data_IF_152869736536
#
_entry.id   IF_152869736536
#
_cell.length_a   1.000
_cell.length_b   1.000
_cell.length_c   1.000
_cell.angle_alpha   90.00
_cell.angle_beta   90.00
_cell.angle_gamma   90.00
#
_symmetry.space_group_name_H-M   'P 1'
#
loop_
_entity.id
_entity.type
_entity.pdbx_description
1 polymer ?
#
# COMPACT_ATOMS: atom_id res chain seq x y z
N UNK A 1 12.47 17.62 12.03
CA UNK A 1 13.21 17.60 11.05
C UNK A 1 12.90 16.91 9.70
N UNK A 2 12.75 17.09 8.69
CA UNK A 2 12.20 15.99 7.69
C UNK A 2 13.80 15.81 6.86
N UNK A 3 13.48 14.26 6.48
CA UNK A 3 15.02 13.60 6.13
C UNK A 3 14.60 13.36 4.60
N UNK A 4 14.93 13.71 3.56
CA UNK A 4 14.97 12.78 2.09
C UNK A 4 15.83 11.56 1.91
N UNK A 5 14.97 10.39 1.70
CA UNK A 5 15.65 8.84 1.37
C UNK A 5 15.49 9.10 0.00
N UNK A 6 16.20 9.27 -0.66
CA UNK A 6 16.98 9.67 -2.27
C UNK A 6 17.77 7.61 -2.55
N UNK A 7 16.71 6.82 -3.49
CA UNK A 7 17.29 5.59 -4.01
C UNK A 7 18.56 5.22 -4.52
N UNK A 8 19.26 4.40 -3.81
CA UNK A 8 21.14 4.35 -4.38
C UNK A 8 21.80 5.45 -2.89
N UNK A 9 21.59 6.52 -2.54
CA UNK A 9 22.33 7.41 -1.41
C UNK A 9 22.40 6.61 -0.33
N UNK A 10 21.21 5.81 0.44
CA UNK A 10 21.22 5.44 1.35
C UNK A 10 21.10 6.26 2.66
N UNK A 11 20.30 6.05 4.00
CA UNK A 11 19.90 6.96 4.81
C UNK A 11 19.94 6.10 6.35
N UNK A 12 20.12 6.73 7.36
CA UNK A 12 19.41 6.23 8.47
C UNK A 12 18.22 6.84 9.00
N UNK A 13 17.35 5.74 8.76
CA UNK A 13 15.80 6.32 9.25
C UNK A 13 15.52 5.55 10.55
N UNK A 14 16.45 5.02 11.30
CA UNK A 14 16.35 4.40 12.64
C UNK A 14 16.16 5.47 13.82
N UNK A 15 15.21 5.32 14.65
CA UNK A 15 14.70 6.51 15.67
C UNK A 15 13.85 7.65 14.66
N UNK A 16 13.28 7.40 13.56
CA UNK A 16 12.17 8.41 12.99
C UNK A 16 10.95 8.32 13.60
N UNK A 17 10.22 9.55 13.90
CA UNK A 17 9.06 9.56 14.31
C UNK A 17 8.10 9.24 13.46
N UNK A 18 8.21 9.27 12.11
CA UNK A 18 7.19 9.36 11.43
C UNK A 18 7.65 8.87 9.83
N UNK A 19 7.45 7.76 9.26
CA UNK A 19 8.07 7.45 7.59
C UNK A 19 6.57 7.28 6.84
N UNK A 20 7.33 8.17 5.83
CA UNK A 20 6.49 8.23 4.49
C UNK A 20 6.62 7.97 3.63
N UNK A 21 5.88 7.57 2.49
CA UNK A 21 6.67 7.36 0.99
C UNK A 21 5.83 7.03 0.65
N UNK A 22 5.26 8.17 -0.68
CA UNK A 22 4.31 8.49 -1.76
C UNK A 22 4.07 7.25 -3.00
N UNK A 23 2.90 7.40 -3.44
CA UNK A 23 2.84 7.28 -4.24
C UNK A 23 3.70 7.44 -5.77
N UNK A 24 4.32 6.15 -6.78
CA UNK A 24 5.07 6.30 -8.45
C UNK A 24 4.21 5.56 -9.42
N UNK A 25 4.72 5.30 -9.84
CA UNK A 25 4.82 4.74 -10.97
C UNK A 25 4.77 3.31 -11.20
N UNK A 26 3.98 2.58 -11.49
CA UNK A 26 4.68 1.24 -11.59
C UNK A 26 6.28 0.66 -12.22
N UNK A 27 6.50 1.52 -13.12
CA UNK A 27 8.08 1.49 -12.96
C UNK A 27 9.36 1.94 -11.80
N UNK A 28 8.30 2.89 -11.61
CA UNK A 28 9.15 3.86 -10.46
C UNK A 28 9.01 2.71 -9.47
N UNK A 29 8.17 1.56 -9.14
CA UNK A 29 8.01 1.12 -8.01
C UNK A 29 9.27 -0.27 -7.74
N UNK A 30 9.25 -0.76 -9.39
CA UNK A 30 9.87 -2.19 -9.30
C UNK A 30 11.42 -1.58 -8.63
N UNK A 31 12.08 -0.14 -9.38
CA UNK A 31 13.09 0.80 -8.95
C UNK A 31 13.51 0.71 -7.37
N UNK A 32 12.20 1.04 -7.26
CA UNK A 32 12.26 1.36 -5.49
C UNK A 32 12.16 0.09 -4.30
N UNK A 33 11.40 -0.59 -5.24
CA UNK A 33 11.53 -2.67 -4.20
C UNK A 33 13.15 -2.31 -4.16
N UNK A 34 13.91 -2.02 -5.09
CA UNK A 34 15.35 -3.02 -4.82
C UNK A 34 16.05 -2.59 -3.43
N UNK A 35 15.87 -1.23 -3.96
CA UNK A 35 16.41 -0.26 -2.92
C UNK A 35 15.73 -0.27 -1.22
N UNK A 36 14.33 -0.29 -1.61
CA UNK A 36 13.59 -0.34 -0.12
C UNK A 36 14.00 -1.73 0.95
N UNK A 37 13.77 -2.39 0.08
CA UNK A 37 14.51 -3.63 0.32
C UNK A 37 15.88 -3.70 1.65
N UNK A 38 16.59 -3.01 1.34
CA UNK A 38 17.81 -2.26 2.37
C UNK A 38 17.01 -1.91 3.55
N UNK A 39 15.93 -1.28 3.47
CA UNK A 39 15.26 -1.12 4.83
C UNK A 39 14.75 -1.39 5.48
N UNK A 40 14.27 -3.12 4.84
CA UNK A 40 13.32 -3.73 5.54
C UNK A 40 13.00 -4.44 6.85
N UNK A 41 14.58 -4.74 7.70
CA UNK A 41 14.44 -4.85 8.86
C UNK A 41 14.32 -3.54 9.84
N UNK A 42 15.32 -2.56 9.77
CA UNK A 42 14.52 -1.21 10.07
C UNK A 42 13.20 -0.65 9.67
N UNK A 43 11.95 -1.10 8.60
CA UNK A 43 10.90 -0.67 8.97
C UNK A 43 10.49 -1.46 9.70
N UNK A 44 10.96 -2.77 9.80
CA UNK A 44 9.88 -4.05 10.56
C UNK A 44 9.99 -3.33 11.91
N UNK A 45 10.82 -3.23 12.62
CA UNK A 45 11.52 -3.01 13.95
C UNK A 45 10.61 -1.51 14.37
N UNK A 46 10.76 -0.45 13.42
CA UNK A 46 10.16 0.59 13.85
C UNK A 46 8.45 0.57 13.59
N UNK A 47 7.94 -0.41 12.78
CA UNK A 47 6.42 -0.83 12.92
C UNK A 47 6.30 -1.40 14.34
N UNK A 48 7.17 -2.18 14.47
CA UNK A 48 6.91 -2.65 16.03
C UNK A 48 7.04 -1.89 16.91
N UNK A 49 7.74 -0.41 16.88
CA UNK A 49 8.00 -0.33 18.20
C UNK A 49 6.60 1.11 18.22
N UNK A 50 5.88 0.53 17.09
CA UNK A 50 4.53 1.77 17.03
C UNK A 50 4.91 2.93 16.08
N UNK A 51 6.20 3.24 15.36
CA UNK A 51 6.20 4.46 14.63
C UNK A 51 5.15 4.47 13.90
N UNK A 52 4.78 5.77 13.59
CA UNK A 52 3.81 6.15 12.43
C UNK A 52 3.92 5.86 11.29
N UNK A 53 3.22 5.01 10.08
CA UNK A 53 3.84 5.11 8.70
C UNK A 53 2.84 5.54 7.72
N UNK A 54 2.76 6.34 6.66
CA UNK A 54 1.96 6.50 5.74
C UNK A 54 2.32 5.83 4.35
N UNK A 55 2.04 5.05 3.85
CA UNK A 55 2.78 4.12 2.74
C UNK A 55 1.47 4.15 1.79
N UNK A 56 1.30 5.67 0.45
CA UNK A 56 0.53 5.31 -0.48
C UNK A 56 0.79 4.81 -2.14
N UNK A 57 -0.25 4.59 -2.25
CA UNK A 57 -0.60 3.90 -3.79
C UNK A 57 0.23 2.62 -3.62
N UNK A 58 1.21 2.69 -4.85
CA UNK A 58 2.17 1.88 -5.31
C UNK A 58 3.28 1.87 -4.22
N UNK A 59 3.59 2.58 -3.39
CA UNK A 59 4.14 2.69 -2.09
C UNK A 59 3.65 1.23 -0.93
N UNK A 60 2.08 1.79 -1.06
CA UNK A 60 2.21 0.56 -0.32
C UNK A 60 1.99 -0.82 -0.63
N UNK A 61 2.26 -1.17 -1.56
CA UNK A 61 1.79 -2.44 -2.63
C UNK A 61 3.36 -3.48 -2.18
N UNK A 62 4.94 -2.05 -1.97
CA UNK A 62 5.58 -2.41 -1.72
C UNK A 62 5.87 -2.94 0.14
N UNK A 63 5.17 -3.24 0.90
CA UNK A 63 4.96 -3.50 2.23
C UNK A 63 4.32 -4.57 2.46
N UNK A 64 3.68 -5.20 1.05
CA UNK A 64 3.26 -6.81 1.45
C UNK A 64 4.25 -7.73 0.57
N UNK A 65 4.16 -9.02 1.07
CA UNK A 65 4.75 -10.24 0.21
C UNK A 65 5.56 -10.44 -0.55
N UNK A 66 4.68 -9.71 -2.10
CA UNK A 66 5.17 -9.53 -3.51
C UNK A 66 4.22 -8.78 -4.15
N UNK A 67 4.79 -8.40 -5.18
CA UNK A 67 4.19 -7.87 -6.47
C UNK A 67 4.20 -8.70 -7.91
N UNK A 68 3.19 -8.65 -8.34
CA UNK A 68 3.51 -9.56 -9.52
C UNK A 68 3.13 -8.44 -10.92
N UNK A 69 4.16 -8.28 -11.51
CA UNK A 69 4.06 -6.98 -12.26
C UNK A 69 3.29 -7.30 -13.55
N UNK A 70 2.70 -6.48 -14.83
CA UNK A 70 1.70 -6.86 -15.97
C UNK A 70 2.70 -7.93 -16.98
N UNK A 71 3.59 -7.73 -17.01
CA UNK A 71 4.04 -9.09 -17.87
C UNK A 71 4.60 -10.26 -17.27
N UNK A 72 4.14 -9.96 -15.83
CA UNK A 72 3.98 -11.68 -14.97
C UNK A 72 5.62 -11.61 -14.13
N UNK A 73 6.19 -10.71 -14.19
CA UNK A 73 7.60 -11.14 -13.30
C UNK A 73 7.18 -10.38 -12.12
N UNK A 74 7.63 -11.21 -11.01
CA UNK A 74 7.05 -11.39 -9.49
C UNK A 74 8.71 -10.75 -8.91
N UNK A 75 8.44 -9.71 -7.94
CA UNK A 75 9.37 -9.12 -7.30
C UNK A 75 8.82 -9.36 -5.97
N UNK A 76 10.06 -9.47 -4.57
CA UNK A 76 9.10 -9.15 -3.23
C UNK A 76 9.09 -8.23 -2.79
N UNK A 77 8.50 -7.58 -2.18
CA UNK A 77 8.03 -6.67 -1.13
C UNK A 77 8.77 -6.42 0.25
N UNK A 78 8.57 -5.96 0.97
CA UNK A 78 9.68 -6.64 2.26
C UNK A 78 8.86 -6.97 3.39
N UNK A 79 7.42 -7.58 3.09
CA UNK A 79 6.91 -8.75 4.23
C UNK A 79 6.59 -8.07 4.94
N UNK A 80 6.16 -6.74 5.24
CA UNK A 80 5.69 -6.55 6.68
C UNK A 80 4.07 -6.60 6.77
N UNK A 81 3.36 -7.11 5.81
CA UNK A 81 2.41 -8.02 6.02
C UNK A 81 2.27 -9.22 4.30
N UNK A 82 0.99 -9.89 5.25
CA UNK A 82 0.85 -10.79 4.27
C UNK A 82 0.35 -10.93 2.86
N UNK A 83 -0.12 -9.91 2.34
CA UNK A 83 -0.70 -9.46 1.48
C UNK A 83 -0.17 -9.19 0.38
N UNK A 84 -0.55 -9.63 -0.77
CA UNK A 84 0.59 -10.00 -2.22
C UNK A 84 -0.30 -8.72 -3.17
N UNK A 85 0.47 -8.54 -4.36
CA UNK A 85 -0.05 -7.46 -5.36
C UNK A 85 -0.33 -7.51 -6.94
N UNK A 86 -1.48 -7.80 -7.90
CA UNK A 86 -1.21 -8.37 -8.99
C UNK A 86 -1.33 -6.92 -9.72
N UNK A 87 -0.73 -6.96 -10.75
CA UNK A 87 -0.51 -5.58 -11.71
C UNK A 87 -1.90 -6.37 -12.92
N UNK A 88 -3.29 -5.39 -13.07
CA UNK A 88 -3.71 -5.53 -13.71
C UNK A 88 -3.43 -4.88 -15.64
N UNK A 89 -4.10 -5.03 -15.99
CA UNK A 89 -3.88 -4.71 -17.18
C UNK A 89 -4.86 -2.99 -17.80
N UNK A 90 -6.22 -3.40 -16.71
CA UNK A 90 -6.59 -1.81 -16.74
C UNK A 90 -6.31 -0.89 -15.35
N UNK A 91 -6.36 -0.11 -15.66
CA UNK A 91 -6.15 0.99 -14.46
C UNK A 91 -7.33 1.38 -13.94
N UNK A 92 -7.43 1.30 -12.92
CA UNK A 92 -8.75 1.78 -11.88
C UNK A 92 -8.66 3.02 -11.50
N UNK A 93 -9.91 3.82 -12.13
CA UNK A 93 -9.47 5.57 -11.84
C UNK A 93 -10.76 5.79 -11.48
N UNK A 94 -10.99 6.59 -9.90
CA UNK A 94 -12.25 6.80 -9.10
C UNK A 94 -11.84 7.49 -8.07
N UNK A 95 -13.29 7.89 -7.39
CA UNK A 95 -13.54 8.71 -6.40
C UNK A 95 -13.85 6.71 -5.67
N UNK A 96 -13.56 7.57 -4.14
CA UNK A 96 -13.62 6.06 -2.92
C UNK A 96 -14.59 6.94 -1.78
N UNK A 97 -15.47 6.33 -1.29
CA UNK A 97 -16.23 6.98 -0.24
C UNK A 97 -16.39 5.41 0.57
N UNK A 98 -16.20 5.55 1.38
CA UNK A 98 -15.94 5.03 2.76
C UNK A 98 -15.43 5.10 4.52
N UNK A 99 -15.93 3.93 5.20
CA UNK A 99 -16.03 4.15 6.96
C UNK A 99 -14.97 3.14 7.71
N UNK A 100 -14.25 3.83 8.27
CA UNK A 100 -13.15 3.39 8.63
C UNK A 100 -13.50 2.77 10.52
N UNK A 101 -13.03 1.52 10.97
CA UNK A 101 -13.27 1.36 12.58
C UNK A 101 -12.07 2.40 13.32
N UNK A 102 -11.34 3.16 12.51
CA UNK A 102 -10.19 4.31 13.73
C UNK A 102 -11.13 5.68 13.85
N UNK A 103 -11.87 5.63 13.47
CA UNK A 103 -12.72 7.04 13.93
C UNK A 103 -13.82 7.09 13.12
N UNK A 104 -14.89 7.90 13.64
CA UNK A 104 -16.72 8.36 13.10
C UNK A 104 -16.61 8.88 11.66
N UNK A 105 -15.90 9.74 11.18
CA UNK A 105 -15.95 10.31 9.98
C UNK A 105 -15.96 9.64 8.90
N UNK A 106 -16.22 9.56 7.95
CA UNK A 106 -16.08 9.01 6.56
C UNK A 106 -14.63 9.10 5.68
N UNK A 107 -13.97 8.39 4.87
CA UNK A 107 -13.05 8.72 4.39
C UNK A 107 -13.67 9.00 2.72
N UNK A 108 -12.73 10.11 2.78
CA UNK A 108 -13.03 10.45 1.14
C UNK A 108 -11.57 10.19 0.54
N UNK A 109 -11.53 9.61 -0.53
CA UNK A 109 -10.17 9.25 -1.32
C UNK A 109 -10.30 9.09 -2.85
N UNK A 110 -9.26 9.51 -3.72
CA UNK A 110 -9.21 9.14 -5.37
C UNK A 110 -8.77 7.95 -5.27
N UNK A 111 -8.65 6.83 -6.09
CA UNK A 111 -8.23 5.90 -6.57
C UNK A 111 -7.86 5.54 -7.78
N UNK A 112 -6.50 6.01 -8.19
CA UNK A 112 -6.17 5.09 -9.59
C UNK A 112 -4.36 4.56 -9.78
N UNK A 113 -4.84 3.26 -9.93
CA UNK A 113 -3.99 2.02 -9.70
C UNK A 113 -4.42 0.73 -10.45
N UNK A 114 -3.32 0.06 -10.94
CA UNK A 114 -3.67 -1.20 -11.67
C UNK A 114 -3.85 -2.25 -10.54
N UNK A 115 -2.81 -1.87 -9.56
CA UNK A 115 -2.07 -3.27 -8.58
C UNK A 115 -3.37 -3.22 -7.95
N UNK A 116 -3.79 -5.18 -8.05
CA UNK A 116 -5.17 -5.73 -7.18
C UNK A 116 -4.30 -6.20 -6.07
N UNK A 117 -4.10 -5.86 -4.91
CA UNK A 117 -4.01 -6.82 -3.45
C UNK A 117 -5.27 -8.02 -2.58
N UNK A 118 -4.36 -8.77 -2.67
CA UNK A 118 -5.18 -10.00 -1.64
C UNK A 118 -4.36 -10.41 -0.84
N UNK A 119 -5.57 -11.34 0.32
CA UNK A 119 -4.66 -11.51 1.37
C UNK A 119 -4.76 -10.04 2.61
N UNK A 120 -5.59 -8.59 2.36
CA UNK A 120 -5.10 -7.99 3.40
C UNK A 120 -6.50 -9.03 4.88
N UNK A 121 -5.46 -8.51 5.69
CA UNK A 121 -6.30 -8.85 6.98
C UNK A 121 -7.00 -7.92 7.92
N UNK A 122 -6.48 -6.87 7.78
CA UNK A 122 -6.72 -5.20 8.38
C UNK A 122 -7.00 -4.50 8.31
N UNK A 123 -8.18 -4.46 6.99
CA UNK A 123 -8.65 -3.00 5.99
C UNK A 123 -8.72 -1.95 6.48
N UNK A 124 -7.95 -0.82 6.47
CA UNK A 124 -8.67 0.59 7.33
C UNK A 124 -9.42 0.58 6.43
N UNK A 125 -10.41 0.76 5.30
CA UNK A 125 -11.92 0.88 5.20
C UNK A 125 -12.55 -0.49 5.39
N UNK A 126 -13.75 -0.21 6.47
CA UNK A 126 -14.19 -1.46 6.60
C UNK A 126 -15.75 -1.67 5.52
N UNK A 127 -16.07 -0.62 4.86
CA UNK A 127 -17.16 -0.62 4.53
C UNK A 127 -17.07 0.73 3.07
N UNK A 128 -17.37 0.85 1.88
CA UNK A 128 -17.95 1.31 0.69
C UNK A 128 -18.92 1.27 0.65
N UNK A 129 -19.26 2.95 0.42
CA UNK A 129 -20.56 3.45 -0.26
C UNK A 129 -20.44 3.49 -1.79
N UNK A 130 -18.64 3.80 -2.05
CA UNK A 130 -18.38 4.20 -3.34
C UNK A 130 -16.84 3.22 -3.71
N UNK A 131 -16.49 3.34 -4.63
CA UNK A 131 -15.25 2.83 -4.86
C UNK A 131 -14.96 0.95 -5.21
N UNK A 132 -13.62 0.81 -4.92
CA UNK A 132 -13.38 -0.82 -5.61
C UNK A 132 -12.87 -0.85 -3.91
N UNK A 133 -12.52 -2.24 -3.12
CA UNK A 133 -12.74 -2.66 -1.62
C UNK A 133 -11.79 -3.65 -1.82
N UNK A 134 -10.72 -4.64 -1.26
CA UNK A 134 -9.84 -5.20 -1.31
C UNK A 134 -10.36 -6.97 -0.44
N UNK A 135 -11.75 -7.31 -1.06
CA UNK A 135 -12.06 -8.26 -0.81
C UNK A 135 -13.19 -8.74 0.51
N UNK A 136 -13.44 -9.58 1.39
CA UNK A 136 -14.15 -10.31 2.13
C UNK A 136 -14.90 -9.24 3.11
N UNK A 137 -14.39 -8.53 3.14
CA UNK A 137 -14.33 -7.35 4.62
C UNK A 137 -14.84 -5.97 4.18
N UNK A 138 -14.70 -5.63 2.95
CA UNK A 138 -15.52 -4.48 2.58
C UNK A 138 -16.84 -4.92 1.79
N UNK A 139 -17.76 -5.19 2.57
CA UNK A 139 -19.16 -5.15 1.59
C UNK A 139 -19.62 -4.04 0.83
N UNK A 140 -19.27 -3.80 -0.85
CA UNK A 140 -19.88 -2.69 -1.13
C UNK A 140 -21.52 -2.49 -0.61
N UNK A 141 -22.06 -1.54 -0.30
CA UNK A 141 -23.31 -1.17 0.58
C UNK A 141 -24.25 -1.25 -0.32
N UNK A 142 -23.94 -1.17 -1.78
CA UNK A 142 -24.60 -0.62 -2.92
C UNK A 142 -24.19 -1.45 -4.27
N UNK A 143 -23.21 -2.36 -4.78
CA UNK A 143 -22.51 -3.22 -5.66
C UNK A 143 -22.18 -4.18 -5.64
N UNK A 144 -22.19 -5.41 -6.63
CA UNK A 144 -21.91 -6.80 -6.58
C UNK A 144 -20.31 -6.30 -6.89
N UNK A 145 -19.40 -6.69 -6.20
CA UNK A 145 -17.92 -7.23 -6.18
C UNK A 145 -17.01 -7.14 -7.25
N UNK A 146 -16.32 -5.76 -7.34
CA UNK A 146 -14.75 -6.07 -7.97
C UNK A 146 -13.95 -5.92 -7.04
N UNK A 147 -13.54 -6.73 -6.56
CA UNK A 147 -12.52 -6.85 -5.33
C UNK A 147 -10.67 -6.42 -5.62
N UNK A 148 -10.52 -5.71 -4.89
CA UNK A 148 -8.60 -6.06 -5.20
C UNK A 148 -7.97 -6.61 -4.26
#
# INVERSE_FOLDING_TARGET
>A
TVQPVVPGEGADITGADFLFMGAGTERAQRFAAEDFARYSATVKAAAEDGTAMLFAGTAMELLGASVTDRDGDTYPGIGLASFTTVQGKRRIVGDVYGVTALFPEAVVGFMNKCGQIRGVEAPLLTGLSLGFGTGRTCSPLSSPGQFW
#
